data_IF_098958422896
#
_entry.id   IF_098958422896
#
_cell.length_a   1.000
_cell.length_b   1.000
_cell.length_c   1.000
_cell.angle_alpha   90.00
_cell.angle_beta   90.00
_cell.angle_gamma   90.00
#
_symmetry.space_group_name_H-M   'P 1'
#
loop_
_entity.id
_entity.type
_entity.pdbx_description
1 polymer ?
#
# COMPACT_ATOMS: atom_id res chain seq x y z
N UNK A 1 54.25 81.28 -19.36
CA UNK A 1 55.41 80.38 -19.68
C UNK A 1 54.82 80.81 -21.50
N UNK A 2 55.02 80.65 -22.65
CA UNK A 2 54.94 80.67 -23.80
C UNK A 2 54.56 79.67 -24.20
N UNK A 3 53.95 79.00 -25.28
CA UNK A 3 54.09 77.88 -25.92
C UNK A 3 55.06 77.33 -26.77
N UNK A 4 55.65 76.08 -26.84
CA UNK A 4 57.23 75.97 -27.57
C UNK A 4 56.63 76.09 -29.22
N UNK A 5 54.99 75.57 -29.56
CA UNK A 5 54.73 75.39 -30.61
C UNK A 5 53.77 76.07 -31.72
N UNK A 6 53.64 77.46 -30.63
CA UNK A 6 51.98 78.41 -31.40
C UNK A 6 52.74 79.75 -31.08
N UNK A 7 54.05 79.81 -29.80
CA UNK A 7 54.09 81.32 -28.93
C UNK A 7 53.46 81.79 -28.31
N UNK A 8 51.96 81.31 -28.15
CA UNK A 8 51.00 81.86 -27.58
C UNK A 8 51.13 81.94 -25.73
N UNK A 9 51.42 83.20 -25.31
CA UNK A 9 50.99 83.14 -23.66
C UNK A 9 50.02 82.52 -22.87
N UNK A 10 50.79 81.04 -22.52
CA UNK A 10 49.92 79.93 -21.65
C UNK A 10 49.92 80.26 -20.44
N UNK A 11 49.31 79.74 -19.37
CA UNK A 11 49.43 79.71 -18.00
C UNK A 11 50.00 78.37 -17.64
N UNK A 12 50.84 78.50 -16.59
CA UNK A 12 51.82 77.36 -16.00
C UNK A 12 50.85 75.96 -15.97
N UNK A 13 49.37 76.11 -15.40
CA UNK A 13 49.01 74.70 -14.78
C UNK A 13 48.07 74.22 -15.92
N UNK A 14 47.96 74.34 -17.24
CA UNK A 14 47.03 73.76 -18.34
C UNK A 14 48.66 72.88 -18.76
N UNK A 15 47.60 71.48 -18.96
CA UNK A 15 48.35 70.54 -19.18
C UNK A 15 48.66 70.26 -20.96
N UNK A 16 47.49 71.06 -21.61
CA UNK A 16 48.09 71.64 -22.86
C UNK A 16 47.68 72.72 -23.71
N UNK A 17 48.27 72.77 -24.01
CA UNK A 17 47.95 74.69 -25.19
C UNK A 17 46.65 74.59 -25.73
N UNK A 18 45.85 75.68 -24.86
CA UNK A 18 44.35 75.83 -25.79
C UNK A 18 44.07 76.35 -27.32
N UNK A 19 45.29 76.91 -27.38
CA UNK A 19 45.25 77.26 -28.96
C UNK A 19 45.90 76.47 -29.93
N UNK A 20 46.73 75.38 -29.58
CA UNK A 20 47.50 74.61 -30.75
C UNK A 20 47.19 73.12 -30.06
N UNK A 21 46.45 72.58 -29.10
CA UNK A 21 46.47 71.81 -28.53
C UNK A 21 47.63 70.87 -27.86
N UNK A 22 49.04 71.88 -28.17
CA UNK A 22 50.06 71.18 -27.96
C UNK A 22 50.98 70.72 -26.22
N UNK A 23 50.83 69.57 -26.15
CA UNK A 23 51.34 68.89 -24.49
C UNK A 23 52.24 70.27 -24.07
N UNK A 24 51.60 70.47 -23.04
CA UNK A 24 52.86 71.22 -21.53
C UNK A 24 53.28 70.70 -20.57
N UNK A 25 54.62 69.97 -20.35
CA UNK A 25 55.25 69.14 -19.35
C UNK A 25 54.65 69.82 -17.95
N UNK A 26 55.30 71.08 -18.05
CA UNK A 26 54.96 71.39 -16.55
C UNK A 26 53.59 71.45 -15.82
N UNK A 27 52.46 71.77 -16.56
CA UNK A 27 50.83 72.16 -16.81
C UNK A 27 50.80 70.89 -16.15
N UNK A 28 51.15 69.44 -17.05
CA UNK A 28 50.91 67.72 -16.40
C UNK A 28 51.19 67.31 -15.62
N UNK A 29 51.96 67.44 -14.96
CA UNK A 29 52.97 67.11 -13.82
C UNK A 29 52.25 67.68 -12.63
N UNK A 30 52.19 68.87 -12.56
CA UNK A 30 51.20 69.34 -11.77
C UNK A 30 50.22 68.99 -11.71
N UNK A 31 48.93 68.81 -12.54
CA UNK A 31 47.37 67.67 -12.38
C UNK A 31 47.91 66.21 -12.16
N UNK A 32 48.74 65.86 -12.20
CA UNK A 32 49.56 64.54 -11.90
C UNK A 32 49.54 64.16 -10.40
N UNK A 33 50.09 65.05 -9.97
CA UNK A 33 50.76 65.29 -8.62
C UNK A 33 49.04 65.48 -7.87
N UNK A 34 48.37 66.80 -8.18
CA UNK A 34 47.14 67.02 -7.27
C UNK A 34 46.02 65.57 -7.46
N UNK A 35 46.23 64.37 -8.48
CA UNK A 35 45.46 63.29 -8.16
C UNK A 35 46.57 62.53 -7.28
N UNK A 36 47.29 62.54 -7.37
CA UNK A 36 48.25 61.64 -6.14
C UNK A 36 47.58 62.21 -4.74
N UNK A 37 47.79 63.40 -4.45
CA UNK A 37 47.16 64.12 -3.22
C UNK A 37 45.74 63.22 -3.24
N UNK A 38 44.84 63.90 -3.75
CA UNK A 38 43.74 63.24 -3.56
C UNK A 38 43.29 61.44 -3.28
N UNK A 39 43.87 60.99 -4.24
CA UNK A 39 44.09 59.47 -3.54
C UNK A 39 44.69 59.41 -2.06
N UNK A 40 45.61 59.44 -1.84
CA UNK A 40 46.12 59.91 -0.81
C UNK A 40 45.55 60.22 0.19
N UNK A 41 44.68 61.22 0.40
CA UNK A 41 43.80 61.40 1.44
C UNK A 41 42.21 60.56 1.24
N UNK A 42 42.39 60.38 0.41
CA UNK A 42 41.29 59.08 0.85
C UNK A 42 41.58 57.90 0.92
N UNK A 43 42.84 57.48 0.99
CA UNK A 43 43.46 56.47 1.83
C UNK A 43 43.60 56.41 3.16
N UNK A 44 44.17 58.03 3.21
CA UNK A 44 44.43 58.00 4.81
C UNK A 44 42.84 58.39 5.48
N UNK A 45 41.52 58.29 4.92
CA UNK A 45 40.25 58.35 5.39
C UNK A 45 40.09 57.06 5.25
N UNK A 46 40.32 56.08 4.57
CA UNK A 46 40.08 54.76 4.88
C UNK A 46 40.48 53.78 5.85
N UNK A 47 41.76 54.50 6.64
CA UNK A 47 42.43 53.71 7.37
C UNK A 47 41.77 54.46 9.12
N UNK A 48 40.99 55.04 8.44
CA UNK A 48 40.68 55.80 10.10
C UNK A 48 39.27 55.27 10.19
N UNK A 49 38.45 53.97 9.66
CA UNK A 49 37.30 53.55 10.29
C UNK A 49 37.99 52.45 10.48
N UNK A 50 37.32 52.72 12.27
CA UNK A 50 37.75 51.15 13.54
C UNK A 50 37.14 49.86 13.28
N UNK A 51 37.76 49.15 13.21
CA UNK A 51 37.85 47.97 12.99
C UNK A 51 37.15 47.18 14.12
N UNK A 52 37.20 48.19 15.13
CA UNK A 52 36.09 47.92 16.34
C UNK A 52 34.73 48.02 15.97
N UNK A 53 34.13 48.61 15.17
CA UNK A 53 32.77 48.52 14.95
C UNK A 53 32.26 47.56 14.17
N UNK A 54 33.00 47.34 13.42
CA UNK A 54 32.50 46.05 12.45
C UNK A 54 32.49 44.16 13.36
N UNK A 55 33.67 44.22 14.04
CA UNK A 55 33.57 43.90 15.13
C UNK A 55 32.64 43.19 16.09
N UNK A 56 32.15 44.78 16.50
CA UNK A 56 31.03 44.60 17.69
C UNK A 56 29.38 44.22 16.94
N UNK A 57 29.11 44.45 15.78
CA UNK A 57 28.09 44.04 15.19
C UNK A 57 27.95 42.56 14.70
N UNK A 58 29.26 41.80 14.33
CA UNK A 58 29.25 40.45 14.08
C UNK A 58 28.87 40.46 15.37
N UNK A 59 29.12 40.13 16.16
CA UNK A 59 29.32 39.05 17.84
C UNK A 59 27.90 39.60 18.48
N UNK A 60 27.09 40.61 17.58
CA UNK A 60 25.52 40.32 18.81
C UNK A 60 24.92 39.77 17.50
N UNK A 61 25.04 40.43 16.10
CA UNK A 61 23.99 39.20 15.14
C UNK A 61 24.72 37.89 15.03
N UNK A 62 25.96 37.50 15.53
CA UNK A 62 26.34 35.92 15.75
C UNK A 62 25.39 35.34 16.99
N UNK A 63 25.21 36.11 17.80
CA UNK A 63 24.74 35.57 19.43
C UNK A 63 23.08 35.30 18.98
N UNK A 64 22.03 36.58 18.14
CA UNK A 64 21.20 36.17 18.09
C UNK A 64 21.03 34.94 17.21
N UNK A 65 21.91 34.49 15.89
CA UNK A 65 21.71 33.48 15.07
C UNK A 65 21.85 32.11 15.31
N UNK A 66 22.87 32.34 17.03
CA UNK A 66 22.95 30.97 17.67
C UNK A 66 21.83 30.50 18.24
N UNK A 67 21.31 31.66 18.89
CA UNK A 67 19.96 31.21 19.73
C UNK A 67 18.76 31.14 18.72
N UNK A 68 18.58 31.34 17.77
CA UNK A 68 17.75 30.56 16.82
C UNK A 68 17.95 29.39 16.32
N UNK A 69 19.22 29.34 16.36
CA UNK A 69 19.90 27.68 15.61
C UNK A 69 19.54 26.81 16.53
N UNK A 70 19.48 26.98 17.54
CA UNK A 70 19.17 26.55 19.18
C UNK A 70 18.05 26.11 19.22
N UNK A 71 16.61 26.71 18.81
CA UNK A 71 15.60 26.79 19.04
C UNK A 71 15.35 25.61 17.74
N UNK A 72 15.66 26.19 16.46
CA UNK A 72 15.52 25.33 15.43
C UNK A 72 15.52 24.05 15.54
N UNK A 73 16.96 23.83 16.13
CA UNK A 73 17.90 22.20 16.39
C UNK A 73 16.81 21.80 17.59
N UNK A 74 15.99 22.60 18.61
CA UNK A 74 15.86 21.78 19.49
C UNK A 74 14.18 20.84 19.41
N UNK A 75 13.38 22.31 18.43
CA UNK A 75 12.41 21.29 17.74
C UNK A 75 12.72 20.91 16.78
N UNK A 76 13.69 20.60 16.32
CA UNK A 76 14.34 19.02 15.13
C UNK A 76 14.23 18.00 15.91
N UNK A 77 14.87 18.13 16.97
CA UNK A 77 15.05 16.99 17.98
C UNK A 77 13.67 16.59 18.84
N UNK A 78 13.09 17.42 19.24
CA UNK A 78 11.56 16.93 20.02
C UNK A 78 10.95 16.09 18.97
N UNK A 79 10.66 16.56 17.30
CA UNK A 79 10.25 15.88 16.58
C UNK A 79 10.70 14.75 16.22
N UNK A 80 11.70 14.68 16.22
CA UNK A 80 12.47 13.33 16.05
C UNK A 80 12.37 12.42 17.16
N UNK A 81 12.32 12.93 18.41
CA UNK A 81 11.45 12.17 19.47
C UNK A 81 10.32 11.82 19.79
N UNK A 82 9.80 12.75 19.05
CA UNK A 82 8.37 12.01 19.12
C UNK A 82 7.95 10.82 18.02
N UNK A 83 8.57 11.41 16.50
CA UNK A 83 8.82 10.04 15.68
C UNK A 83 9.21 8.97 15.91
N UNK A 84 10.19 9.22 16.60
CA UNK A 84 11.10 7.51 17.48
C UNK A 84 9.94 6.92 18.13
N UNK A 85 8.97 7.67 18.90
CA UNK A 85 8.50 6.88 19.93
C UNK A 85 7.24 6.35 19.36
N UNK A 86 6.14 6.99 18.47
CA UNK A 86 5.48 6.84 17.69
C UNK A 86 5.65 5.69 16.71
N UNK A 87 6.68 5.53 16.27
CA UNK A 87 7.31 4.36 15.26
C UNK A 87 7.34 3.18 16.40
N UNK A 88 8.49 3.29 17.49
CA UNK A 88 8.38 1.78 18.36
C UNK A 88 7.06 1.97 19.05
N UNK A 89 6.00 2.30 19.50
CA UNK A 89 4.84 2.01 19.87
C UNK A 89 4.09 1.06 18.66
N UNK A 90 4.29 1.88 17.49
CA UNK A 90 3.31 1.11 16.62
C UNK A 90 3.94 -0.06 16.26
N UNK A 91 5.23 -0.43 16.28
CA UNK A 91 6.37 -1.72 15.69
C UNK A 91 6.22 -2.69 16.85
N UNK A 92 5.71 -2.52 18.44
CA UNK A 92 5.43 -2.98 19.43
C UNK A 92 4.05 -3.57 19.54
N UNK A 93 3.28 -2.79 18.93
CA UNK A 93 1.67 -3.01 19.04
C UNK A 93 1.48 -4.33 17.91
N UNK A 94 2.14 -3.88 16.51
CA UNK A 94 1.85 -5.06 15.52
C UNK A 94 3.08 -6.21 15.50
N UNK A 95 3.56 -5.90 16.52
CA UNK A 95 4.47 -7.41 17.03
C UNK A 95 3.93 -8.01 18.38
N UNK A 96 3.27 -7.12 19.04
CA UNK A 96 1.79 -7.99 20.13
C UNK A 96 1.22 -8.61 19.21
N UNK A 97 0.96 -8.15 18.88
CA UNK A 97 -0.29 -8.48 17.86
C UNK A 97 -0.02 -10.12 16.98
N UNK A 98 0.80 -10.07 16.31
CA UNK A 98 1.25 -11.21 15.47
C UNK A 98 1.82 -12.10 16.89
N UNK A 99 2.80 -11.59 17.89
CA UNK A 99 2.66 -12.78 19.50
C UNK A 99 1.35 -13.51 19.21
N UNK A 100 0.16 -12.32 19.79
CA UNK A 100 -0.88 -13.27 20.39
C UNK A 100 -1.25 -14.36 19.12
N UNK A 101 -1.68 -13.71 17.74
CA UNK A 101 -1.89 -14.63 16.60
C UNK A 101 -1.27 -15.81 16.54
N UNK A 102 0.06 -15.74 16.74
CA UNK A 102 0.81 -16.96 16.58
C UNK A 102 0.25 -17.71 18.10
N UNK A 103 0.36 -17.31 18.94
CA UNK A 103 -0.46 -18.00 20.33
C UNK A 103 -1.25 -18.69 20.02
N UNK A 104 -2.20 -18.34 19.78
CA UNK A 104 -4.19 -18.22 19.44
C UNK A 104 -3.74 -19.36 18.35
N UNK A 105 -3.14 -19.73 17.18
CA UNK A 105 -3.12 -20.57 16.23
C UNK A 105 -2.02 -21.78 16.43
N UNK A 106 -1.58 -21.36 17.34
CA UNK A 106 -0.36 -22.58 18.17
C UNK A 106 -1.68 -23.22 19.44
N UNK A 107 -1.79 -22.85 20.09
CA UNK A 107 -3.22 -23.34 21.07
C UNK A 107 -4.11 -23.87 20.16
N UNK A 108 -4.90 -23.17 19.58
CA UNK A 108 -5.09 -23.70 18.36
C UNK A 108 -4.98 -25.35 17.87
N UNK A 109 -3.86 -25.17 17.44
CA UNK A 109 -3.81 -26.91 16.78
C UNK A 109 -3.56 -27.56 17.64
N UNK A 110 -2.84 -27.49 18.70
CA UNK A 110 -2.36 -28.25 20.01
C UNK A 110 -3.61 -29.05 20.67
N UNK A 111 -4.56 -27.96 20.09
CA UNK A 111 -5.91 -28.12 21.44
C UNK A 111 -6.21 -28.99 19.90
N UNK A 112 -7.21 -28.79 19.06
CA UNK A 112 -8.24 -29.22 18.03
C UNK A 112 -7.29 -30.42 16.49
N UNK A 113 -6.43 -29.97 16.30
CA UNK A 113 -6.05 -30.81 15.36
C UNK A 113 -5.99 -32.79 15.51
N UNK A 114 -5.35 -32.92 16.55
CA UNK A 114 -4.94 -34.65 17.19
C UNK A 114 -6.78 -34.88 17.07
N UNK A 115 -7.97 -34.75 17.29
CA UNK A 115 -9.17 -34.81 17.57
C UNK A 115 -9.54 -34.55 15.99
N UNK A 116 -9.58 -33.72 15.49
CA UNK A 116 -9.41 -33.40 13.78
C UNK A 116 -9.50 -34.75 13.16
N UNK A 117 -8.10 -34.84 13.55
CA UNK A 117 -6.97 -35.43 12.60
C UNK A 117 -7.73 -37.30 12.89
N UNK A 118 -8.19 -37.50 14.13
CA UNK A 118 -8.73 -38.73 14.85
C UNK A 118 -9.98 -38.74 13.62
N UNK A 119 -10.66 -38.04 13.54
CA UNK A 119 -11.66 -37.95 12.97
C UNK A 119 -11.89 -38.04 11.31
N UNK A 120 -10.90 -37.47 10.86
CA UNK A 120 -10.80 -37.70 10.01
C UNK A 120 -10.31 -38.91 9.39
N UNK A 121 -9.30 -39.91 9.83
CA UNK A 121 -9.00 -40.86 9.95
C UNK A 121 -10.19 -41.96 10.28
N UNK A 122 -11.10 -41.71 10.88
CA UNK A 122 -12.60 -42.79 11.11
C UNK A 122 -13.19 -42.37 9.58
N UNK A 123 -12.37 -41.86 8.01
CA UNK A 123 -13.18 -41.76 6.91
C UNK A 123 -14.39 -41.61 6.45
N UNK A 124 -15.27 -40.64 7.60
CA UNK A 124 -16.52 -40.41 7.62
C UNK A 124 -16.55 -38.47 7.48
N UNK A 125 -16.56 -38.38 5.86
CA UNK A 125 -16.30 -37.04 5.73
C UNK A 125 -17.29 -35.96 6.51
N UNK A 126 -18.96 -36.38 6.35
CA UNK A 126 -20.11 -35.64 6.92
C UNK A 126 -19.44 -35.07 8.21
N UNK A 127 -18.80 -36.15 9.44
CA UNK A 127 -18.93 -36.01 10.30
C UNK A 127 -17.29 -35.29 10.64
N UNK A 128 -16.42 -35.20 9.53
CA UNK A 128 -15.14 -34.45 9.92
C UNK A 128 -15.72 -33.31 9.78
N UNK A 129 -16.22 -33.11 8.51
CA UNK A 129 -16.79 -31.46 7.86
C UNK A 129 -17.42 -30.97 8.96
N UNK A 130 -18.25 -31.82 9.62
CA UNK A 130 -19.37 -30.74 10.65
C UNK A 130 -18.36 -30.38 11.45
N UNK A 131 -17.47 -31.36 12.23
CA UNK A 131 -16.20 -31.06 13.61
C UNK A 131 -15.49 -29.77 12.81
N UNK A 132 -15.29 -29.83 11.71
CA UNK A 132 -14.71 -28.78 11.25
C UNK A 132 -15.06 -27.84 11.01
N UNK A 133 -15.87 -27.67 10.33
CA UNK A 133 -17.35 -26.67 10.40
C UNK A 133 -17.63 -25.48 11.92
N UNK A 134 -17.68 -26.19 12.87
CA UNK A 134 -17.77 -25.98 14.24
C UNK A 134 -16.59 -25.15 14.77
N UNK A 135 -15.11 -26.08 14.64
CA UNK A 135 -14.05 -25.10 14.68
C UNK A 135 -13.90 -23.81 13.74
N UNK A 136 -14.11 -23.76 12.41
CA UNK A 136 -14.57 -22.49 11.90
C UNK A 136 -14.74 -21.15 12.92
N UNK A 137 -15.46 -21.26 14.07
CA UNK A 137 -16.09 -20.72 14.83
C UNK A 137 -15.45 -19.98 15.63
N UNK A 138 -14.46 -20.84 16.23
CA UNK A 138 -13.70 -20.47 17.62
C UNK A 138 -12.64 -20.04 17.57
N UNK A 139 -11.69 -19.64 18.85
CA UNK A 139 -11.04 -18.26 18.36
C UNK A 139 -9.98 -18.71 17.83
N UNK A 140 -8.97 -18.55 17.44
CA UNK A 140 -7.80 -18.84 16.37
C UNK A 140 -7.88 -19.95 15.35
N UNK A 141 -8.98 -20.02 14.57
CA UNK A 141 -9.82 -21.17 13.95
C UNK A 141 -9.02 -20.56 12.25
N UNK A 142 -8.14 -19.50 12.40
CA UNK A 142 -7.14 -18.97 11.36
C UNK A 142 -6.28 -20.37 10.76
N UNK A 143 -5.91 -21.22 12.43
CA UNK A 143 -5.23 -22.24 12.26
C UNK A 143 -5.56 -23.15 11.70
N UNK A 144 -6.85 -23.50 10.96
CA UNK A 144 -7.13 -24.60 10.38
C UNK A 144 -7.17 -24.16 8.81
N UNK A 145 -6.42 -23.08 7.94
CA UNK A 145 -6.06 -22.79 6.87
C UNK A 145 -4.66 -23.52 6.86
N UNK A 146 -4.00 -24.54 7.70
CA UNK A 146 -2.94 -24.54 8.44
C UNK A 146 -2.99 -26.29 8.10
N UNK A 147 -3.95 -26.86 8.48
CA UNK A 147 -4.53 -27.89 8.39
C UNK A 147 -4.27 -28.98 7.12
N UNK A 148 -3.61 -29.97 6.95
CA UNK A 148 -3.77 -30.60 5.62
C UNK A 148 -4.66 -30.87 4.55
N UNK A 149 -5.88 -31.47 5.20
CA UNK A 149 -7.05 -31.65 4.80
C UNK A 149 -7.75 -30.41 4.40
N UNK A 150 -7.67 -29.51 4.64
CA UNK A 150 -8.54 -28.08 5.03
C UNK A 150 -8.91 -27.63 3.39
N UNK A 151 -8.15 -27.30 2.09
CA UNK A 151 -8.33 -27.63 0.93
C UNK A 151 -9.66 -28.52 0.48
N UNK A 152 -9.11 -29.81 0.87
CA UNK A 152 -10.39 -30.46 0.64
C UNK A 152 -11.91 -30.50 1.45
N UNK A 153 -11.86 -30.04 2.64
CA UNK A 153 -13.00 -29.76 3.34
C UNK A 153 -13.60 -28.33 3.17
N UNK A 154 -12.84 -27.52 2.88
CA UNK A 154 -13.52 -26.16 2.08
C UNK A 154 -14.12 -26.78 0.77
N UNK A 155 -14.03 -27.40 -0.31
CA UNK A 155 -14.80 -27.86 -1.52
C UNK A 155 -15.84 -28.57 -1.02
N UNK A 156 -15.05 -29.79 -0.40
CA UNK A 156 -16.25 -30.44 0.61
C UNK A 156 -17.74 -29.75 1.07
N UNK A 157 -17.81 -28.29 1.73
CA UNK A 157 -18.61 -27.91 2.00
C UNK A 157 -19.86 -27.62 0.93
N UNK A 158 -19.43 -27.13 -0.58
CA UNK A 158 -20.25 -26.93 -1.06
C UNK A 158 -21.20 -28.49 -1.83
N UNK A 159 -20.15 -29.52 -2.11
CA UNK A 159 -20.86 -30.83 -2.07
C UNK A 159 -22.19 -31.22 -1.19
N UNK A 160 -21.63 -31.20 0.06
CA UNK A 160 -21.99 -30.99 1.60
C UNK A 160 -23.55 -30.47 1.45
N UNK A 161 -23.83 -29.11 0.88
CA UNK A 161 -25.26 -28.56 0.66
C UNK A 161 -26.02 -28.96 -0.54
N UNK A 162 -25.23 -30.28 -1.80
CA UNK A 162 -25.63 -30.52 -2.88
C UNK A 162 -26.67 -31.95 -1.97
N UNK A 163 -25.65 -32.74 -1.29
CA UNK A 163 -26.26 -33.86 -0.37
C UNK A 163 -27.18 -33.63 0.69
N UNK A 164 -27.32 -32.46 1.11
CA UNK A 164 -28.17 -32.43 2.18
C UNK A 164 -29.40 -31.73 1.34
N UNK A 165 -29.53 -30.83 0.63
CA UNK A 165 -30.99 -31.14 -0.19
C UNK A 165 -31.27 -32.44 -0.64
N UNK A 166 -30.57 -32.82 -1.43
CA UNK A 166 -30.99 -33.86 -1.86
C UNK A 166 -31.47 -34.90 -0.82
N UNK A 167 -31.08 -34.89 0.77
CA UNK A 167 -31.74 -36.20 1.64
C UNK A 167 -32.78 -35.80 1.99
N UNK A 168 -32.81 -34.09 2.26
CA UNK A 168 -34.19 -33.10 2.53
C UNK A 168 -35.57 -33.27 1.59
N UNK A 169 -34.86 -33.39 0.26
CA UNK A 169 -36.09 -33.27 -1.14
C UNK A 169 -36.36 -34.99 -0.32
N UNK A 170 -35.67 -36.60 -0.15
CA UNK A 170 -36.11 -37.39 0.28
C UNK A 170 -37.49 -37.62 1.43
N UNK A 171 -37.25 -36.71 2.04
CA UNK A 171 -38.23 -36.37 3.50
C UNK A 171 -38.96 -35.74 3.28
N UNK A 172 -39.30 -34.89 2.02
CA UNK A 172 -40.43 -34.15 2.22
C UNK A 172 -39.91 -32.83 2.84
N UNK A 173 -39.07 -32.45 3.22
CA UNK A 173 -38.89 -31.78 4.09
C UNK A 173 -37.63 -30.10 3.07
N UNK A 174 -37.52 -30.23 2.17
CA UNK A 174 -36.66 -29.31 1.14
C UNK A 174 -36.94 -28.25 1.55
N UNK A 175 -36.33 -26.44 2.04
CA UNK A 175 -36.66 -25.33 1.85
C UNK A 175 -36.13 -24.59 1.24
N UNK A 176 -36.55 -23.28 0.50
CA UNK A 176 -36.22 -22.62 -0.75
C UNK A 176 -34.47 -22.17 -0.73
N UNK A 177 -34.24 -22.05 0.72
CA UNK A 177 -32.80 -21.54 1.04
C UNK A 177 -31.93 -22.37 0.85
N UNK A 178 -32.22 -23.67 1.21
CA UNK A 178 -30.93 -25.16 0.99
C UNK A 178 -31.04 -25.50 -0.60
N UNK A 179 -32.30 -25.00 -1.42
CA UNK A 179 -32.16 -24.86 -3.21
C UNK A 179 -31.17 -24.01 -3.42
N UNK A 180 -31.13 -22.64 -3.09
CA UNK A 180 -30.56 -21.83 -3.34
C UNK A 180 -29.08 -22.24 -3.22
N UNK A 181 -29.00 -22.51 -1.77
CA UNK A 181 -27.72 -22.87 -1.54
C UNK A 181 -26.46 -24.34 -2.20
N UNK A 182 -27.24 -25.25 -2.59
CA UNK A 182 -27.16 -26.10 -3.19
C UNK A 182 -26.80 -25.83 -4.75
N UNK A 183 -27.45 -24.81 -5.25
CA UNK A 183 -27.33 -24.10 -6.45
C UNK A 183 -26.26 -23.14 -6.87
N UNK A 184 -26.15 -22.71 -6.07
CA UNK A 184 -24.67 -21.64 -5.49
C UNK A 184 -23.43 -22.56 -5.85
N UNK A 185 -22.90 -23.54 -4.84
CA UNK A 185 -22.26 -24.84 -4.88
C UNK A 185 -22.15 -25.58 -5.72
N UNK A 186 -23.21 -26.09 -6.81
CA UNK A 186 -22.85 -26.86 -7.62
C UNK A 186 -22.51 -25.67 -9.22
N UNK A 187 -22.98 -24.60 -8.74
CA UNK A 187 -22.34 -23.76 -9.81
C UNK A 187 -20.84 -23.74 -9.83
N UNK A 188 -20.14 -23.18 -8.80
CA UNK A 188 -19.12 -23.09 -8.17
C UNK A 188 -18.43 -24.86 -8.51
N UNK A 189 -18.78 -25.51 -7.92
CA UNK A 189 -17.88 -26.70 -8.46
C UNK A 189 -18.03 -27.44 -9.94
N UNK A 190 -18.64 -26.90 -10.47
CA UNK A 190 -19.08 -27.25 -11.84
C UNK A 190 -18.50 -26.11 -12.69
N UNK A 191 -18.19 -25.31 -12.76
CA UNK A 191 -17.90 -23.37 -13.19
C UNK A 191 -17.01 -23.14 -13.03
N UNK A 192 -16.31 -22.88 -11.80
CA UNK A 192 -15.17 -22.38 -11.29
C UNK A 192 -14.43 -23.22 -11.28
N UNK A 193 -14.87 -24.38 -10.95
CA UNK A 193 -13.49 -25.61 -10.58
C UNK A 193 -13.17 -25.48 -9.23
N UNK A 194 -11.65 -26.15 -9.34
CA UNK A 194 -11.27 -26.07 -7.61
C UNK A 194 -9.91 -25.50 -8.49
N UNK A 195 -9.33 -24.61 -7.86
CA UNK A 195 -8.16 -23.74 -7.69
C UNK A 195 -7.06 -25.11 -8.25
N UNK A 196 -6.29 -24.73 -8.84
CA UNK A 196 -4.78 -25.40 -8.96
C UNK A 196 -4.08 -26.01 -7.64
N UNK A 197 -4.00 -24.62 -7.62
CA UNK A 197 -3.41 -24.81 -6.04
C UNK A 197 -3.86 -25.40 -4.55
N UNK A 198 -4.72 -25.42 -4.89
CA UNK A 198 -5.88 -26.64 -3.83
C UNK A 198 -5.49 -27.96 -4.30
N UNK A 199 -5.90 -28.16 -5.12
CA UNK A 199 -6.25 -29.52 -5.68
C UNK A 199 -4.49 -29.94 -5.82
N UNK A 200 -3.44 -29.57 -5.98
CA UNK A 200 -2.33 -30.15 -6.10
C UNK A 200 -1.93 -30.15 -4.54
N UNK A 201 -2.90 -29.13 -3.56
CA UNK A 201 -2.28 -30.00 -2.08
C UNK A 201 -3.26 -31.19 -1.73
N UNK A 202 -3.73 -31.59 -2.10
CA UNK A 202 -4.73 -32.98 -2.08
C UNK A 202 -4.01 -34.17 -1.76
N UNK A 203 -4.66 -34.78 -1.10
CA UNK A 203 -4.27 -36.32 -1.52
C UNK A 203 -4.83 -37.02 -2.71
N UNK A 204 -4.28 -37.84 -3.11
CA UNK A 204 -4.68 -38.36 -4.21
C UNK A 204 -6.35 -39.16 -3.91
N UNK A 205 -6.40 -39.41 -2.94
CA UNK A 205 -7.82 -40.20 -2.73
C UNK A 205 -9.07 -39.02 -2.69
N UNK A 206 -8.34 -37.86 -2.19
CA UNK A 206 -8.96 -36.42 -1.93
C UNK A 206 -9.71 -36.35 -3.34
N UNK A 207 -8.53 -35.74 -4.06
CA UNK A 207 -8.49 -35.73 -5.64
C UNK A 207 -10.00 -36.78 -6.57
N UNK A 208 -9.50 -37.69 -6.00
CA UNK A 208 -10.67 -38.62 -6.51
C UNK A 208 -11.87 -38.69 -6.29
N UNK A 209 -12.06 -37.94 -4.77
CA UNK A 209 -13.20 -37.68 -4.66
C UNK A 209 -13.92 -36.74 -5.13
N UNK A 210 -13.28 -35.58 -5.11
CA UNK A 210 -12.96 -34.45 -5.78
C UNK A 210 -13.98 -34.49 -7.16
N UNK A 211 -12.68 -35.33 -8.23
CA UNK A 211 -14.07 -35.31 -9.11
C UNK A 211 -14.98 -35.56 -9.47
N UNK A 212 -15.26 -36.88 -8.11
CA UNK A 212 -16.49 -37.17 -8.18
C UNK A 212 -17.79 -35.89 -7.57
N UNK A 213 -17.39 -35.25 -6.92
CA UNK A 213 -18.34 -34.38 -6.41
C UNK A 213 -18.48 -33.12 -7.77
N UNK A 214 -17.71 -33.03 -8.53
CA UNK A 214 -17.70 -31.92 -9.40
C UNK A 214 -18.64 -32.28 -10.90
N UNK A 215 -18.56 -34.40 -11.49
CA UNK A 215 -19.65 -34.17 -11.72
C UNK A 215 -20.75 -34.95 -11.31
N UNK A 216 -21.22 -34.82 -9.98
CA UNK A 216 -22.30 -34.71 -9.26
C UNK A 216 -22.63 -33.24 -9.19
N UNK A 217 -22.22 -32.37 -9.02
CA UNK A 217 -22.74 -31.16 -9.38
C UNK A 217 -23.30 -30.95 -10.28
N UNK A 218 -22.47 -30.76 -11.87
CA UNK A 218 -22.68 -31.11 -12.94
C UNK A 218 -23.88 -32.02 -13.47
N UNK A 219 -24.04 -32.91 -12.70
CA UNK A 219 -25.41 -33.82 -12.99
C UNK A 219 -26.70 -33.10 -12.16
N UNK A 220 -26.77 -32.26 -11.29
CA UNK A 220 -27.60 -31.62 -9.83
C UNK A 220 -27.69 -30.79 -11.02
N UNK A 221 -27.19 -29.65 -11.11
CA UNK A 221 -27.48 -28.82 -12.47
C UNK A 221 -28.50 -28.98 -13.55
N UNK A 222 -27.78 -30.11 -14.48
CA UNK A 222 -28.61 -30.79 -15.41
C UNK A 222 -30.20 -31.35 -15.24
N UNK A 223 -29.90 -32.19 -14.19
CA UNK A 223 -31.02 -33.19 -14.05
C UNK A 223 -31.95 -32.75 -13.10
N UNK A 224 -31.61 -31.75 -11.81
CA UNK A 224 -32.56 -31.44 -11.22
C UNK A 224 -33.07 -29.90 -11.30
N UNK A 225 -32.11 -29.45 -12.38
CA UNK A 225 -32.35 -28.03 -12.12
C UNK A 225 -32.56 -27.57 -13.86
N UNK A 226 -32.31 -28.78 -14.41
CA UNK A 226 -32.90 -28.42 -15.86
C UNK A 226 -32.17 -27.56 -17.09
N UNK A 227 -31.03 -27.20 -16.37
CA UNK A 227 -29.83 -26.17 -16.94
C UNK A 227 -29.28 -26.96 -18.15
N UNK A 228 -28.81 -26.75 -19.24
CA UNK A 228 -28.01 -27.15 -20.26
C UNK A 228 -26.92 -26.89 -19.84
N UNK A 229 -25.47 -27.51 -20.24
CA UNK A 229 -23.87 -26.69 -20.01
C UNK A 229 -23.46 -24.99 -20.39
N UNK A 230 -24.53 -24.91 -21.75
CA UNK A 230 -24.45 -23.90 -22.22
C UNK A 230 -25.17 -22.69 -21.23
N UNK A 231 -26.23 -23.03 -21.04
CA UNK A 231 -27.35 -22.08 -19.64
C UNK A 231 -26.67 -22.42 -18.76
N UNK A 232 -25.53 -23.05 -18.08
CA UNK A 232 -25.12 -23.34 -16.62
C UNK A 232 -23.82 -21.91 -17.18
N UNK A 233 -23.06 -22.31 -17.69
CA UNK A 233 -22.10 -21.21 -18.49
C UNK A 233 -22.26 -19.85 -18.38
N UNK A 234 -23.73 -19.24 -18.80
CA UNK A 234 -23.87 -17.79 -19.14
C UNK A 234 -24.50 -17.33 -17.76
N UNK A 235 -25.12 -18.22 -16.93
CA UNK A 235 -25.26 -18.18 -15.64
C UNK A 235 -24.30 -17.77 -14.59
N UNK A 236 -23.47 -18.81 -14.99
CA UNK A 236 -22.22 -18.22 -13.94
C UNK A 236 -21.48 -16.78 -14.30
N UNK A 237 -21.49 -16.62 -15.52
CA UNK A 237 -20.88 -15.30 -16.32
C UNK A 237 -21.88 -14.11 -15.88
N UNK A 238 -23.19 -14.21 -15.60
CA UNK A 238 -23.70 -13.25 -15.46
C UNK A 238 -24.05 -12.78 -13.48
N UNK A 239 -23.76 -14.18 -13.17
CA UNK A 239 -23.83 -14.23 -11.21
C UNK A 239 -22.07 -13.62 -11.04
N UNK A 240 -21.09 -13.82 -11.83
CA UNK A 240 -19.74 -13.56 -11.74
C UNK A 240 -19.67 -12.44 -11.08
N UNK A 241 -19.24 -11.74 -9.78
CA UNK A 241 -18.76 -10.30 -9.58
C UNK A 241 -17.44 -9.73 -9.25
N UNK A 242 -16.56 -9.31 -9.78
CA UNK A 242 -15.36 -9.35 -9.17
C UNK A 242 -14.34 -10.52 -9.63
N UNK A 243 -14.87 -11.56 -10.12
CA UNK A 243 -14.27 -12.82 -11.07
C UNK A 243 -14.43 -13.75 -10.31
N UNK A 244 -15.65 -13.90 -9.36
CA UNK A 244 -15.89 -14.73 -8.59
C UNK A 244 -17.71 -14.77 -8.28
N UNK A 245 -18.03 -15.87 -8.20
CA UNK A 245 -19.86 -16.42 -7.90
C UNK A 245 -20.01 -15.29 -7.12
N UNK A 246 -20.99 -14.40 -7.25
CA UNK A 246 -21.78 -13.79 -6.02
C UNK A 246 -23.31 -14.31 -5.66
N UNK A 247 -23.30 -14.77 -4.68
CA UNK A 247 -24.31 -15.34 -4.03
C UNK A 247 -25.76 -14.65 -3.95
N UNK A 248 -26.01 -13.33 -4.03
CA UNK A 248 -26.73 -12.55 -4.13
C UNK A 248 -27.20 -12.60 -5.34
N UNK A 249 -26.44 -12.43 -6.58
CA UNK A 249 -26.81 -12.76 -8.15
C UNK A 249 -27.62 -14.04 -8.31
N UNK A 250 -26.63 -15.62 -7.65
CA UNK A 250 -27.26 -16.50 -8.09
C UNK A 250 -28.60 -16.90 -7.19
N UNK A 251 -29.13 -16.35 -6.02
CA UNK A 251 -30.36 -15.71 -5.44
C UNK A 251 -31.43 -15.25 -6.27
N UNK A 252 -31.46 -13.63 -6.38
CA UNK A 252 -31.62 -13.60 -7.51
C UNK A 252 -32.37 -14.02 -8.62
N UNK A 253 -31.00 -14.71 -9.23
CA UNK A 253 -31.58 -15.45 -10.85
C UNK A 253 -32.26 -16.36 -10.53
N UNK A 254 -31.62 -17.72 -9.28
CA UNK A 254 -32.63 -18.75 -8.81
C UNK A 254 -34.08 -18.31 -8.69
N UNK A 255 -34.48 -17.22 -7.66
CA UNK A 255 -36.05 -16.68 -7.33
C UNK A 255 -36.82 -17.03 -8.86
N UNK A 256 -36.02 -16.12 -10.44
CA UNK A 256 -36.77 -15.81 -11.48
C UNK A 256 -36.72 -17.17 -12.30
N UNK A 257 -36.11 -18.27 -12.05
CA UNK A 257 -35.90 -19.52 -12.66
C UNK A 257 -37.71 -20.27 -12.11
N UNK A 258 -37.38 -19.87 -10.82
CA UNK A 258 -38.55 -20.20 -10.00
C UNK A 258 -40.40 -19.50 -10.25
N UNK A 259 -40.23 -18.15 -10.47
CA UNK A 259 -40.65 -17.35 -10.92
C UNK A 259 -41.65 -17.87 -12.40
N UNK A 260 -41.18 -18.34 -13.82
CA UNK A 260 -41.16 -18.85 -14.79
C UNK A 260 -41.35 -20.07 -14.67
N UNK A 261 -41.53 -21.08 -13.74
CA UNK A 261 -42.48 -22.67 -13.98
C UNK A 261 -41.21 -23.59 -14.29
N UNK A 262 -39.91 -23.30 -14.43
CA UNK A 262 -38.83 -24.05 -14.46
C UNK A 262 -38.27 -24.80 -13.81
N UNK A 263 -38.71 -24.31 -12.23
CA UNK A 263 -37.95 -25.08 -11.32
C UNK A 263 -39.84 -25.99 -10.78
N UNK A 264 -40.14 -27.00 -10.65
CA UNK A 264 -41.36 -27.30 -10.11
C UNK A 264 -41.75 -27.46 -8.03
N UNK A 265 -40.79 -26.68 -7.89
CA UNK A 265 -40.57 -26.96 -6.20
C UNK A 265 -40.02 -25.65 -5.61
#
# INVERSE_FOLDING_TARGET
MYCPNCGAKIKTTEAKCPYCGTFQPLGAEADYMKKLEDIREDTEELEEIPSEECSRQIRTHGKFALKTALIVIGIFFGLYVIFQTISHISHTASAKQTEEYLRQTKEFKETYFPLLEDIYNSGDDQVTYAYWLELSSKEGSEALSEWEHDPYFYYYGFYAEITTLNQHLSENSATKEEWIDAFYSALTLAQEGIWESYYDAMTLEEQQKMDGFQKEAEKFLTESMHLSTQEQKQIYEKCCNDGFLDFNLCEKYFSKLKENGRIDR
#
